data_IF_085868621107
#
_entry.id   IF_085868621107
#
_cell.length_a   1.000
_cell.length_b   1.000
_cell.length_c   1.000
_cell.angle_alpha   90.00
_cell.angle_beta   90.00
_cell.angle_gamma   90.00
#
_symmetry.space_group_name_H-M   'P 1'
#
loop_
_entity.id
_entity.type
_entity.pdbx_description
1 polymer ?
#
# COMPACT_ATOMS: atom_id res chain seq x y z
N UNK A 1 17.97 3.54 20.04
CA UNK A 1 16.65 4.60 20.43
C UNK A 1 15.65 4.74 19.58
N UNK A 2 16.37 5.33 18.30
CA UNK A 2 15.94 5.87 16.82
C UNK A 2 14.68 4.34 16.32
N UNK A 3 15.00 3.56 16.54
CA UNK A 3 14.10 2.32 16.12
C UNK A 3 13.10 2.25 16.77
N UNK A 4 12.87 2.23 17.98
CA UNK A 4 11.76 1.92 18.94
C UNK A 4 10.69 3.19 18.49
N UNK A 5 11.50 4.40 18.50
CA UNK A 5 10.50 5.60 18.13
C UNK A 5 9.81 5.77 16.73
N UNK A 6 10.77 4.95 15.47
CA UNK A 6 10.16 4.74 14.18
C UNK A 6 8.84 3.37 14.34
N UNK A 7 9.60 2.28 15.18
CA UNK A 7 7.99 1.39 15.20
C UNK A 7 6.77 1.84 15.97
N UNK A 8 6.96 2.79 17.04
CA UNK A 8 5.62 3.62 17.30
C UNK A 8 4.98 4.28 16.81
N UNK A 9 5.83 4.86 15.85
CA UNK A 9 5.00 5.94 14.79
C UNK A 9 4.41 5.21 13.55
N UNK A 10 5.41 3.67 13.27
CA UNK A 10 4.78 2.93 12.18
C UNK A 10 3.08 2.64 12.78
N UNK A 11 2.81 2.56 13.89
CA UNK A 11 1.92 1.67 14.53
C UNK A 11 0.92 2.85 14.37
N UNK A 12 1.17 3.83 14.12
CA UNK A 12 -0.37 4.80 13.11
C UNK A 12 -0.73 4.82 11.87
N UNK A 13 -0.02 4.12 11.44
CA UNK A 13 -0.25 3.48 9.95
C UNK A 13 -0.40 5.02 9.17
N UNK A 14 0.05 6.15 9.01
CA UNK A 14 0.36 7.43 8.57
C UNK A 14 1.03 7.12 7.16
N UNK A 15 0.82 7.60 6.21
CA UNK A 15 1.67 7.75 5.12
C UNK A 15 3.15 8.92 5.57
N UNK A 16 4.35 8.61 5.34
CA UNK A 16 5.53 9.07 5.52
C UNK A 16 5.66 10.49 4.49
N UNK A 17 5.78 11.34 5.50
CA UNK A 17 6.17 12.89 4.82
C UNK A 17 7.55 12.98 3.87
N UNK A 18 7.97 14.00 3.08
CA UNK A 18 9.18 14.36 2.16
C UNK A 18 10.54 13.56 3.08
N UNK A 19 10.20 13.96 4.52
CA UNK A 19 11.89 13.33 5.19
C UNK A 19 12.24 12.18 5.88
N UNK A 20 10.23 11.26 5.60
CA UNK A 20 9.88 10.36 6.46
C UNK A 20 10.51 9.09 5.75
N UNK A 21 10.23 7.69 6.13
CA UNK A 21 10.54 6.51 6.02
C UNK A 21 10.65 6.88 4.07
N UNK A 22 10.77 5.46 3.27
CA UNK A 22 10.78 5.53 1.90
C UNK A 22 9.53 4.81 1.62
N UNK A 23 8.76 4.78 0.69
CA UNK A 23 7.72 3.77 0.46
C UNK A 23 8.28 3.13 -0.81
N UNK A 24 7.47 2.07 -0.78
CA UNK A 24 8.18 0.93 -2.08
C UNK A 24 6.59 0.58 -2.38
N UNK A 25 5.68 0.20 -3.72
CA UNK A 25 4.91 -0.42 -4.16
C UNK A 25 5.48 -2.22 -4.78
N UNK A 26 4.57 -2.68 -4.47
CA UNK A 26 4.71 -4.31 -5.25
C UNK A 26 3.78 -3.95 -6.16
N UNK A 27 4.30 -4.32 -7.27
CA UNK A 27 3.29 -4.52 -8.66
C UNK A 27 3.65 -6.04 -9.40
N UNK A 28 2.59 -6.57 -9.92
CA UNK A 28 2.87 -8.24 -10.30
C UNK A 28 2.82 -7.77 -11.81
N UNK A 29 3.74 -8.53 -12.50
CA UNK A 29 4.15 -8.40 -13.63
C UNK A 29 3.00 -9.75 -14.11
N UNK A 30 2.15 -8.94 -15.38
CA UNK A 30 1.31 -10.17 -15.60
C UNK A 30 1.92 -11.30 -16.62
N UNK A 31 2.81 -10.90 -17.14
CA UNK A 31 3.61 -11.55 -18.10
C UNK A 31 4.52 -12.56 -17.49
N UNK A 32 5.48 -12.25 -16.50
CA UNK A 32 6.23 -13.28 -15.80
C UNK A 32 6.20 -13.57 -14.82
N UNK A 33 4.88 -13.36 -14.24
CA UNK A 33 4.52 -13.77 -12.36
C UNK A 33 5.39 -13.41 -11.51
N UNK A 34 5.89 -12.62 -11.66
CA UNK A 34 7.03 -12.17 -10.35
C UNK A 34 6.42 -10.81 -9.95
N UNK A 35 6.57 -10.31 -8.85
CA UNK A 35 6.68 -9.02 -8.31
C UNK A 35 7.50 -8.09 -8.54
N UNK A 36 7.54 -6.98 -8.49
CA UNK A 36 8.43 -6.05 -8.92
C UNK A 36 8.22 -4.78 -7.77
N UNK A 37 9.34 -4.51 -6.83
CA UNK A 37 9.13 -3.72 -6.13
C UNK A 37 9.70 -2.42 -6.73
N UNK A 38 9.09 -1.34 -6.76
CA UNK A 38 9.06 -0.22 -7.43
C UNK A 38 9.19 1.30 -6.33
N UNK A 39 10.40 1.77 -6.10
CA UNK A 39 10.18 3.00 -5.28
C UNK A 39 9.17 4.14 -5.75
N UNK A 40 8.13 4.49 -5.08
CA UNK A 40 7.35 5.79 -5.30
C UNK A 40 7.91 6.98 -4.50
N UNK A 41 8.14 7.47 -5.73
CA UNK A 41 8.23 9.12 -5.54
C UNK A 41 7.71 10.06 -4.34
N UNK A 42 8.25 10.82 -3.52
CA UNK A 42 7.48 11.56 -2.77
C UNK A 42 6.64 12.61 -2.69
N UNK A 43 6.20 13.11 -4.41
CA UNK A 43 5.00 13.65 -4.04
C UNK A 43 3.91 12.86 -4.84
N UNK A 44 4.53 11.68 -4.71
CA UNK A 44 3.11 10.29 -4.96
C UNK A 44 2.66 9.20 -4.39
N UNK A 45 3.89 9.81 -3.02
CA UNK A 45 3.55 8.83 -1.88
C UNK A 45 1.98 8.86 -0.83
N UNK A 46 1.36 10.22 -0.85
CA UNK A 46 0.30 9.98 -0.51
C UNK A 46 -1.12 9.48 -0.94
N UNK A 47 -1.16 9.45 -2.97
CA UNK A 47 -2.11 8.67 -3.37
C UNK A 47 -1.69 7.43 -3.35
N UNK A 48 -0.66 6.74 -3.72
CA UNK A 48 -0.29 5.40 -3.86
C UNK A 48 -0.54 5.00 -2.20
N UNK A 49 -0.13 5.82 -1.24
CA UNK A 49 -0.87 4.66 0.23
C UNK A 49 -2.34 4.60 0.13
N UNK A 50 -2.95 5.45 0.14
CA UNK A 50 -5.02 5.89 0.09
C UNK A 50 -5.11 4.23 -0.96
N UNK A 51 -4.42 3.88 -1.81
CA UNK A 51 -4.77 2.87 -2.75
C UNK A 51 -5.04 1.55 -1.80
N UNK A 52 -3.82 1.41 -1.12
CA UNK A 52 -3.56 0.36 -0.33
C UNK A 52 -4.21 0.34 1.22
N UNK A 53 -4.61 -1.10 1.89
CA UNK A 53 -5.58 -1.04 3.10
C UNK A 53 -4.49 -1.17 4.42
N UNK A 54 -4.95 -0.46 5.53
CA UNK A 54 -3.64 -0.91 6.30
C UNK A 54 -2.89 -1.92 6.33
N UNK A 55 -3.40 -3.03 6.10
CA UNK A 55 -3.42 -4.39 6.40
C UNK A 55 -2.36 -4.77 5.24
N UNK A 56 -2.79 -3.89 4.02
CA UNK A 56 -1.61 -4.16 2.94
C UNK A 56 -0.08 -3.36 3.15
N UNK A 57 0.04 -2.38 4.30
CA UNK A 57 1.10 -1.90 4.58
C UNK A 57 2.22 -2.25 5.63
N UNK A 58 3.53 -2.95 4.95
CA UNK A 58 4.10 -3.05 6.17
C UNK A 58 5.39 -2.31 5.98
N UNK A 59 5.87 -2.02 7.55
CA UNK A 59 6.90 -1.65 8.15
C UNK A 59 8.26 -2.20 8.30
N UNK A 60 9.28 -1.77 7.16
CA UNK A 60 10.65 -2.33 7.88
C UNK A 60 11.32 -1.90 8.47
N UNK A 61 11.53 -1.14 10.34
CA UNK A 61 12.07 -0.90 10.71
C UNK A 61 14.04 -0.39 11.05
N UNK A 62 14.44 -1.55 10.06
CA UNK A 62 16.06 -1.30 10.03
C UNK A 62 16.60 -0.61 8.94
N UNK A 63 15.67 -1.23 7.48
CA UNK A 63 15.87 0.11 6.51
C UNK A 63 15.12 1.36 6.27
N UNK A 64 13.74 1.58 7.44
CA UNK A 64 13.18 2.67 7.51
C UNK A 64 12.05 2.85 6.01
N UNK A 65 11.74 1.60 5.91
CA UNK A 65 10.97 1.61 4.66
C UNK A 65 9.79 1.15 4.91
N UNK A 66 8.67 1.80 3.68
CA UNK A 66 7.22 0.67 4.03
C UNK A 66 7.60 0.30 2.38
N UNK A 67 6.52 -1.23 2.64
CA UNK A 67 5.86 -2.07 1.02
C UNK A 67 4.24 -2.48 1.21
N UNK A 68 4.12 -1.81 0.62
CA UNK A 68 2.49 -1.34 -0.46
C UNK A 68 2.55 -3.09 -1.06
N UNK A 69 1.65 -3.99 -0.43
CA UNK A 69 1.22 -4.91 -1.07
C UNK A 69 0.43 -5.64 -1.17
N UNK A 70 -0.72 -5.80 -2.27
CA UNK A 70 -1.89 -6.53 -2.51
C UNK A 70 -1.78 -7.61 -1.88
N UNK A 71 -1.14 -8.30 -2.07
CA UNK A 71 -0.77 -9.70 -1.90
C UNK A 71 -0.72 -10.01 0.32
N UNK A 72 -0.52 -8.44 1.10
CA UNK A 72 -0.18 -9.00 2.19
C UNK A 72 -1.89 -9.08 3.05
N UNK A 73 -3.14 -9.07 1.94
CA UNK A 73 -3.64 -9.28 3.06
C UNK A 73 -5.11 -9.13 1.51
N UNK A 74 -5.82 -10.13 0.59
CA UNK A 74 -6.33 -10.19 -0.39
C UNK A 74 -7.96 -10.12 0.38
N UNK A 75 -8.49 -10.13 1.42
CA UNK A 75 -9.52 -9.81 1.65
C UNK A 75 -10.19 -8.34 1.68
N UNK A 76 -9.09 -7.65 1.97
CA UNK A 76 -9.01 -6.23 2.11
C UNK A 76 -9.46 -5.61 0.71
N UNK A 77 -9.76 -6.43 -0.49
CA UNK A 77 -10.04 -5.73 -1.86
C UNK A 77 -11.73 -5.83 -1.33
N UNK A 78 -12.34 -4.74 -1.60
CA UNK A 78 -13.76 -4.34 -1.58
C UNK A 78 -14.04 -4.81 -2.79
N UNK A 79 -14.83 -6.09 -3.37
CA UNK A 79 -15.64 -6.40 -4.48
C UNK A 79 -17.11 -5.26 -4.74
N UNK A 80 -16.33 -3.93 -5.02
CA UNK A 80 -17.81 -2.81 -5.02
C UNK A 80 -17.88 -2.72 -6.47
N UNK A 81 -17.58 -3.48 -7.23
CA UNK A 81 -17.81 -3.89 -8.56
C UNK A 81 -18.41 -4.51 -9.10
N UNK A 82 -19.30 -5.52 -8.71
CA UNK A 82 -19.92 -6.57 -9.33
C UNK A 82 -21.68 -5.88 -8.96
N UNK A 83 -22.58 -6.44 -9.51
CA UNK A 83 -24.31 -6.13 -9.45
C UNK A 83 -24.90 -4.77 -9.58
N UNK A 84 -25.41 -3.97 -10.62
CA UNK A 84 -26.09 -2.91 -10.93
C UNK A 84 -26.83 -2.97 -12.31
N UNK A 85 -27.42 -4.21 -12.50
CA UNK A 85 -28.20 -4.70 -13.49
C UNK A 85 -28.91 -3.81 -14.20
N UNK A 86 -29.10 -3.41 -15.65
CA UNK A 86 -29.99 -2.41 -16.19
C UNK A 86 -31.10 -2.84 -15.92
N UNK A 87 -32.08 -2.86 -15.06
CA UNK A 87 -33.27 -2.71 -15.45
C UNK A 87 -33.56 -1.71 -16.65
N UNK A 88 -34.17 -1.91 -17.57
CA UNK A 88 -35.33 -1.24 -18.58
C UNK A 88 -36.68 -1.36 -18.37
N UNK A 89 -37.12 -0.68 -17.46
CA UNK A 89 -38.53 0.03 -17.21
C UNK A 89 -39.03 0.56 -18.98
N UNK A 90 -40.27 -0.53 -19.20
CA UNK A 90 -41.42 -0.15 -20.66
C UNK A 90 -41.82 1.28 -20.64
#
# INVERSE_FOLDING_TARGET
QARLQREKHALKQTAPGSKGAAVFRWDRDEKKGYLLRKHVFRGQVEDAWMEFRDTQRRYDSFRNEWDLNWEFDLTARDFSDDEGGYEDED
#
